data_IF_607429622654
#
_entry.id   IF_607429622654
#
_cell.length_a   1.000
_cell.length_b   1.000
_cell.length_c   1.000
_cell.angle_alpha   90.00
_cell.angle_beta   90.00
_cell.angle_gamma   90.00
#
_symmetry.space_group_name_H-M   'P 1'
#
loop_
_entity.id
_entity.type
_entity.pdbx_description
1 polymer ?
2 polymer ?
3 water ?
#
# COMPACT_ATOMS: atom_id res chain seq x y z
N UNK A 3 -13.88 11.66 0.06
CA UNK A 3 -13.42 10.37 0.66
C UNK A 3 -12.04 10.56 1.27
N UNK A 4 -11.34 9.44 1.61
CA UNK A 4 -9.98 9.51 2.16
C UNK A 4 -8.94 9.86 1.13
N UNK A 5 -7.73 10.21 1.58
CA UNK A 5 -6.66 10.59 0.67
C UNK A 5 -5.66 9.48 0.41
N UNK A 6 -5.41 8.66 1.41
CA UNK A 6 -4.48 7.55 1.27
C UNK A 6 -5.26 6.25 1.21
N UNK A 7 -5.23 5.59 0.06
CA UNK A 7 -6.04 4.40 -0.15
C UNK A 7 -5.71 3.21 0.75
N UNK A 8 -4.72 3.35 1.61
CA UNK A 8 -4.33 2.25 2.50
C UNK A 8 -4.30 2.68 3.96
N UNK A 9 -4.69 1.78 4.86
CA UNK A 9 -4.73 2.08 6.29
C UNK A 9 -3.31 2.27 6.81
N UNK A 10 -2.35 1.55 6.22
CA UNK A 10 -0.95 1.70 6.62
C UNK A 10 -0.33 3.00 6.10
N UNK A 11 -0.49 3.27 4.81
CA UNK A 11 0.01 4.49 4.23
C UNK A 11 -0.51 5.70 4.97
N UNK A 12 -1.80 5.69 5.26
CA UNK A 12 -2.44 6.80 5.92
C UNK A 12 -1.95 7.00 7.35
N UNK A 13 -1.74 5.91 8.06
CA UNK A 13 -1.31 5.97 9.46
C UNK A 13 0.06 6.64 9.56
N UNK A 14 0.83 6.52 8.50
CA UNK A 14 2.17 7.10 8.43
C UNK A 14 2.20 8.52 7.86
N UNK A 15 1.49 8.76 6.75
CA UNK A 15 1.60 10.06 6.08
C UNK A 15 0.60 11.12 6.49
N UNK A 16 -0.54 10.72 7.03
CA UNK A 16 -1.57 11.70 7.42
C UNK A 16 -1.05 12.68 8.49
N UNK A 17 -0.40 12.16 9.54
CA UNK A 17 0.09 13.07 10.58
C UNK A 17 1.05 14.10 9.98
N UNK A 18 2.10 13.64 9.34
CA UNK A 18 3.09 14.52 8.70
C UNK A 18 2.38 15.59 7.87
N UNK A 19 1.46 15.15 7.02
CA UNK A 19 0.74 16.08 6.16
C UNK A 19 0.02 17.12 6.99
N UNK A 20 -0.68 16.69 8.04
CA UNK A 20 -1.39 17.64 8.88
C UNK A 20 -0.41 18.55 9.60
N UNK A 21 0.63 17.95 10.18
CA UNK A 21 1.65 18.70 10.88
C UNK A 21 2.15 19.83 10.01
N UNK A 22 2.34 19.57 8.73
CA UNK A 22 2.77 20.62 7.82
C UNK A 22 1.68 21.69 7.69
N UNK A 23 0.42 21.30 7.86
CA UNK A 23 -0.67 22.27 7.78
C UNK A 23 -0.62 23.23 8.96
N UNK A 24 -0.34 22.70 10.15
CA UNK A 24 -0.19 23.52 11.34
C UNK A 24 0.81 24.62 11.06
N UNK A 25 1.99 24.26 10.62
CA UNK A 25 3.02 25.25 10.32
C UNK A 25 2.63 26.36 9.36
N UNK A 26 2.07 26.00 8.22
CA UNK A 26 1.70 27.00 7.22
C UNK A 26 0.75 28.02 7.83
N UNK A 27 -0.29 27.55 8.52
CA UNK A 27 -1.24 28.48 9.16
C UNK A 27 -0.56 29.35 10.23
N UNK A 28 0.49 28.81 10.84
CA UNK A 28 1.25 29.53 11.86
C UNK A 28 2.09 30.64 11.22
N UNK A 29 3.03 30.28 10.35
CA UNK A 29 3.81 31.28 9.62
C UNK A 29 2.92 32.33 9.04
N UNK A 30 1.78 31.90 8.52
CA UNK A 30 0.82 32.82 7.94
C UNK A 30 0.22 33.70 9.02
N UNK A 31 0.11 33.16 10.23
CA UNK A 31 -0.41 33.93 11.38
C UNK A 31 0.66 34.75 12.09
N UNK A 32 1.92 34.45 11.84
CA UNK A 32 3.02 35.18 12.46
C UNK A 32 3.30 34.70 13.86
N UNK A 33 2.98 33.44 14.13
CA UNK A 33 3.18 32.87 15.46
C UNK A 33 4.66 32.65 15.76
N UNK A 34 5.48 32.61 14.72
CA UNK A 34 6.89 32.29 14.90
C UNK A 34 7.80 33.50 14.63
N UNK A 35 7.19 34.63 14.32
CA UNK A 35 7.94 35.86 14.02
C UNK A 35 8.91 36.28 15.12
N UNK A 36 9.90 37.08 14.73
CA UNK A 36 10.96 37.53 15.61
C UNK A 36 11.48 36.51 16.62
N UNK A 37 11.26 35.23 16.34
CA UNK A 37 11.70 34.17 17.25
C UNK A 37 12.98 33.48 16.75
N UNK A 38 13.87 33.14 17.68
CA UNK A 38 15.10 32.42 17.33
C UNK A 38 14.83 30.92 17.27
N UNK A 39 15.19 30.30 16.14
CA UNK A 39 14.95 28.88 15.92
C UNK A 39 16.12 28.01 16.42
N UNK A 40 15.85 27.12 17.40
CA UNK A 40 16.90 26.26 17.96
C UNK A 40 17.62 25.48 16.88
N UNK A 41 18.89 25.12 17.13
CA UNK A 41 19.69 24.39 16.17
C UNK A 41 19.06 23.07 15.71
N UNK A 42 18.74 23.03 14.42
CA UNK A 42 18.09 21.87 13.81
C UNK A 42 19.04 20.93 13.08
N UNK A 43 20.33 21.19 13.17
CA UNK A 43 21.30 20.37 12.46
C UNK A 43 21.19 18.90 12.90
N UNK A 44 21.00 18.67 14.19
CA UNK A 44 20.89 17.31 14.73
C UNK A 44 19.62 16.60 14.23
N UNK A 45 18.46 17.24 14.45
CA UNK A 45 17.24 16.65 13.91
C UNK A 45 17.35 16.33 12.41
N UNK A 46 17.86 17.27 11.61
CA UNK A 46 17.99 17.04 10.17
C UNK A 46 18.96 15.87 9.91
N UNK A 47 19.87 15.64 10.84
CA UNK A 47 20.78 14.53 10.69
C UNK A 47 19.94 13.25 10.85
N UNK A 48 19.05 13.27 11.85
CA UNK A 48 18.16 12.17 12.08
C UNK A 48 17.52 11.79 10.76
N UNK A 49 16.75 12.73 10.20
CA UNK A 49 16.05 12.50 8.95
C UNK A 49 16.99 11.98 7.86
N UNK A 50 18.20 12.54 7.80
CA UNK A 50 19.16 12.14 6.78
C UNK A 50 19.51 10.66 6.93
N UNK A 51 19.70 10.18 8.17
CA UNK A 51 19.96 8.76 8.37
C UNK A 51 18.73 7.95 7.98
N UNK A 52 17.57 8.36 8.51
CA UNK A 52 16.30 7.69 8.26
C UNK A 52 16.07 7.51 6.76
N UNK A 53 16.15 8.60 6.03
CA UNK A 53 16.00 8.56 4.59
C UNK A 53 17.03 7.63 3.94
N UNK A 54 18.28 7.72 4.41
CA UNK A 54 19.37 6.87 3.92
C UNK A 54 19.04 5.37 4.07
N UNK A 55 18.50 4.98 5.22
CA UNK A 55 18.13 3.59 5.43
C UNK A 55 17.03 3.18 4.48
N UNK A 56 15.98 4.00 4.44
CA UNK A 56 14.87 3.73 3.56
C UNK A 56 15.36 3.50 2.13
N UNK A 57 16.09 4.47 1.59
CA UNK A 57 16.63 4.35 0.26
C UNK A 57 17.46 3.06 0.11
N UNK A 58 18.27 2.76 1.11
CA UNK A 58 19.11 1.58 1.02
C UNK A 58 18.20 0.37 0.85
N UNK A 59 17.22 0.25 1.75
CA UNK A 59 16.20 -0.80 1.67
C UNK A 59 15.46 -0.82 0.32
N UNK A 60 15.12 0.35 -0.19
CA UNK A 60 14.43 0.45 -1.47
C UNK A 60 15.34 -0.06 -2.58
N UNK A 61 16.60 0.36 -2.55
CA UNK A 61 17.57 -0.05 -3.56
C UNK A 61 17.75 -1.56 -3.61
N UNK A 62 17.61 -2.20 -2.45
CA UNK A 62 17.74 -3.64 -2.36
C UNK A 62 16.57 -4.29 -3.04
N UNK A 63 15.39 -3.78 -2.72
CA UNK A 63 14.18 -4.34 -3.28
C UNK A 63 14.18 -4.20 -4.79
N UNK A 64 14.58 -3.04 -5.28
CA UNK A 64 14.61 -2.82 -6.72
C UNK A 64 15.56 -3.79 -7.41
N UNK A 65 16.55 -4.27 -6.68
CA UNK A 65 17.54 -5.18 -7.24
C UNK A 65 17.02 -6.59 -7.23
N UNK A 66 16.67 -7.07 -6.04
CA UNK A 66 16.23 -8.44 -5.85
C UNK A 66 14.78 -8.77 -6.26
N UNK A 67 14.06 -7.80 -6.84
CA UNK A 67 12.67 -8.02 -7.22
C UNK A 67 12.54 -8.62 -8.61
N UNK A 68 11.40 -9.30 -8.82
CA UNK A 68 11.06 -9.89 -10.09
C UNK A 68 10.06 -8.99 -10.85
N UNK A 69 9.53 -7.97 -10.18
CA UNK A 69 8.54 -7.08 -10.79
C UNK A 69 9.23 -6.01 -11.64
N UNK A 70 9.01 -6.07 -12.95
CA UNK A 70 9.60 -5.12 -13.89
C UNK A 70 9.04 -3.72 -13.73
N UNK A 71 7.71 -3.59 -13.57
CA UNK A 71 7.11 -2.27 -13.33
C UNK A 71 7.75 -1.67 -12.06
N UNK A 72 7.87 -2.48 -11.02
CA UNK A 72 8.48 -2.05 -9.78
C UNK A 72 9.89 -1.51 -9.98
N UNK A 73 10.71 -2.25 -10.75
CA UNK A 73 12.11 -1.89 -11.01
C UNK A 73 12.26 -0.50 -11.64
N UNK A 74 11.32 -0.11 -12.48
CA UNK A 74 11.41 1.18 -13.17
C UNK A 74 10.79 2.33 -12.38
N UNK A 75 9.89 2.03 -11.44
CA UNK A 75 9.13 3.08 -10.73
C UNK A 75 9.64 3.52 -9.35
N UNK A 76 10.33 2.65 -8.62
CA UNK A 76 10.87 3.00 -7.30
C UNK A 76 12.01 4.01 -7.33
N UNK A 77 12.99 3.83 -8.23
CA UNK A 77 14.17 4.71 -8.23
C UNK A 77 13.87 6.21 -8.22
N UNK A 78 12.91 6.66 -9.03
CA UNK A 78 12.63 8.09 -8.99
C UNK A 78 12.35 8.56 -7.56
N UNK A 79 11.45 7.86 -6.86
CA UNK A 79 11.11 8.17 -5.46
C UNK A 79 12.35 8.39 -4.57
N UNK A 80 13.39 7.62 -4.82
CA UNK A 80 14.60 7.77 -4.02
C UNK A 80 15.19 9.16 -4.28
N UNK A 81 15.31 9.52 -5.56
CA UNK A 81 15.81 10.84 -5.96
C UNK A 81 15.02 11.94 -5.23
N UNK A 82 13.70 11.86 -5.32
CA UNK A 82 12.82 12.87 -4.74
C UNK A 82 13.08 12.99 -3.24
N UNK A 83 13.07 11.85 -2.57
CA UNK A 83 13.37 11.80 -1.15
C UNK A 83 14.72 12.47 -0.82
N UNK A 84 15.75 12.14 -1.58
CA UNK A 84 17.10 12.62 -1.32
C UNK A 84 17.29 14.09 -1.58
N UNK A 85 16.69 14.58 -2.64
CA UNK A 85 16.82 15.99 -2.93
C UNK A 85 16.14 16.78 -1.84
N UNK A 86 14.93 16.35 -1.48
CA UNK A 86 14.15 16.97 -0.39
C UNK A 86 15.01 17.11 0.83
N UNK A 87 15.73 16.04 1.12
CA UNK A 87 16.61 15.98 2.26
C UNK A 87 17.65 17.07 2.20
N UNK A 88 18.12 17.37 0.99
CA UNK A 88 19.08 18.47 0.76
C UNK A 88 18.48 19.86 1.09
N UNK A 89 17.21 20.08 0.75
CA UNK A 89 16.57 21.36 1.10
C UNK A 89 16.48 21.55 2.63
N UNK A 90 16.27 20.44 3.35
CA UNK A 90 16.20 20.49 4.79
C UNK A 90 17.55 20.81 5.39
N UNK A 91 18.60 20.25 4.79
CA UNK A 91 19.95 20.51 5.27
C UNK A 91 20.28 21.99 5.16
N UNK A 92 20.10 22.53 3.95
CA UNK A 92 20.33 23.95 3.71
C UNK A 92 19.55 24.78 4.73
N UNK A 93 18.29 24.41 4.94
CA UNK A 93 17.43 25.14 5.84
C UNK A 93 18.02 25.11 7.26
N UNK A 94 18.50 23.93 7.66
CA UNK A 94 19.17 23.80 8.94
C UNK A 94 20.33 24.80 9.01
N UNK A 95 21.16 24.80 7.97
CA UNK A 95 22.31 25.71 7.89
C UNK A 95 21.89 27.19 7.93
N UNK A 96 20.92 27.58 7.11
CA UNK A 96 20.47 28.99 7.08
C UNK A 96 19.93 29.47 8.42
N UNK A 97 19.42 28.55 9.24
CA UNK A 97 18.92 28.90 10.57
C UNK A 97 20.01 28.80 11.65
N UNK A 98 21.18 28.28 11.26
CA UNK A 98 22.33 28.20 12.16
C UNK A 98 23.16 29.47 12.02
N UNK A 99 23.19 29.99 10.79
CA UNK A 99 23.90 31.21 10.53
C UNK A 99 22.97 32.37 10.91
N UNK A 100 21.66 32.13 10.85
CA UNK A 100 20.72 33.16 11.27
C UNK A 100 19.47 32.57 11.87
N UNK A 101 19.44 32.45 13.20
CA UNK A 101 18.30 31.91 13.90
C UNK A 101 16.98 32.62 13.60
N UNK A 102 17.06 33.83 13.04
CA UNK A 102 15.82 34.51 12.71
C UNK A 102 15.55 34.56 11.22
N UNK A 103 16.12 33.63 10.48
CA UNK A 103 16.02 33.64 9.04
C UNK A 103 14.58 33.44 8.59
N UNK A 104 14.10 34.33 7.71
CA UNK A 104 12.75 34.20 7.14
C UNK A 104 12.76 33.39 5.83
N UNK A 105 13.75 33.66 4.96
CA UNK A 105 13.89 32.88 3.73
C UNK A 105 14.04 31.39 4.01
N UNK A 106 14.73 31.06 5.09
CA UNK A 106 14.95 29.66 5.45
C UNK A 106 13.61 28.94 5.69
N UNK A 107 12.56 29.73 5.90
CA UNK A 107 11.22 29.22 6.12
C UNK A 107 10.73 28.44 4.89
N UNK A 108 11.30 28.73 3.74
CA UNK A 108 10.82 28.13 2.49
C UNK A 108 11.43 26.77 2.11
N UNK A 109 12.71 26.58 2.42
CA UNK A 109 13.32 25.30 2.12
C UNK A 109 12.98 24.26 3.19
N UNK A 110 12.48 24.72 4.33
CA UNK A 110 12.04 23.83 5.38
C UNK A 110 10.70 23.22 4.97
N UNK A 111 9.79 24.07 4.53
CA UNK A 111 8.48 23.65 4.04
C UNK A 111 8.61 22.83 2.76
N UNK A 112 9.37 23.37 1.81
CA UNK A 112 9.61 22.68 0.54
C UNK A 112 10.28 21.34 0.78
N UNK A 113 11.20 21.29 1.75
CA UNK A 113 11.90 20.04 2.09
C UNK A 113 10.96 19.02 2.70
N UNK A 114 10.20 19.47 3.70
CA UNK A 114 9.26 18.60 4.36
C UNK A 114 8.29 17.98 3.37
N UNK A 115 7.65 18.84 2.57
CA UNK A 115 6.73 18.34 1.56
C UNK A 115 7.42 17.35 0.61
N UNK A 116 8.68 17.63 0.27
CA UNK A 116 9.47 16.77 -0.61
C UNK A 116 9.60 15.37 -0.05
N UNK A 117 9.92 15.29 1.25
CA UNK A 117 10.09 14.00 1.92
C UNK A 117 8.79 13.23 1.96
N UNK A 118 7.73 13.91 2.37
CA UNK A 118 6.41 13.33 2.39
C UNK A 118 6.00 12.86 1.00
N UNK A 119 6.12 13.75 0.01
CA UNK A 119 5.75 13.36 -1.35
C UNK A 119 6.57 12.15 -1.81
N UNK A 120 7.89 12.24 -1.72
CA UNK A 120 8.79 11.14 -2.09
C UNK A 120 8.46 9.82 -1.42
N UNK A 121 8.18 9.87 -0.11
CA UNK A 121 7.84 8.66 0.64
C UNK A 121 6.52 8.07 0.11
N UNK A 122 5.51 8.90 -0.05
CA UNK A 122 4.24 8.37 -0.50
C UNK A 122 4.45 7.66 -1.84
N UNK A 123 5.21 8.27 -2.74
CA UNK A 123 5.45 7.63 -4.01
C UNK A 123 6.08 6.26 -3.87
N UNK A 124 7.08 6.17 -3.01
CA UNK A 124 7.72 4.89 -2.78
C UNK A 124 6.69 3.88 -2.29
N UNK A 125 5.92 4.29 -1.29
CA UNK A 125 4.87 3.48 -0.71
C UNK A 125 3.78 3.10 -1.71
N UNK A 126 3.39 4.05 -2.56
CA UNK A 126 2.35 3.80 -3.55
C UNK A 126 2.84 2.83 -4.63
N UNK A 127 4.10 2.98 -5.01
CA UNK A 127 4.71 2.12 -5.99
C UNK A 127 4.82 0.71 -5.45
N UNK A 128 5.20 0.55 -4.19
CA UNK A 128 5.31 -0.78 -3.62
C UNK A 128 3.93 -1.46 -3.53
N UNK A 129 2.93 -0.69 -3.10
CA UNK A 129 1.57 -1.20 -3.00
C UNK A 129 1.14 -1.72 -4.37
N UNK A 130 1.30 -0.89 -5.40
CA UNK A 130 0.98 -1.37 -6.75
C UNK A 130 1.59 -2.74 -7.04
N UNK A 131 2.82 -2.93 -6.59
CA UNK A 131 3.51 -4.22 -6.76
C UNK A 131 2.71 -5.26 -6.02
N UNK A 132 2.42 -4.98 -4.75
CA UNK A 132 1.63 -5.88 -3.94
C UNK A 132 0.31 -6.26 -4.63
N UNK A 133 -0.28 -5.29 -5.32
CA UNK A 133 -1.55 -5.53 -5.99
C UNK A 133 -1.35 -6.50 -7.15
N UNK A 134 -0.28 -6.26 -7.93
CA UNK A 134 0.02 -7.15 -9.04
C UNK A 134 0.17 -8.60 -8.58
N UNK A 135 0.58 -8.79 -7.32
CA UNK A 135 0.69 -10.13 -6.77
C UNK A 135 -0.70 -10.72 -6.68
N UNK A 136 -1.65 -9.93 -6.19
CA UNK A 136 -2.99 -10.46 -6.02
C UNK A 136 -3.56 -10.69 -7.40
N UNK A 137 -3.35 -9.73 -8.30
CA UNK A 137 -3.83 -9.87 -9.67
C UNK A 137 -3.21 -11.11 -10.37
N UNK A 138 -2.00 -11.49 -9.96
CA UNK A 138 -1.33 -12.63 -10.57
C UNK A 138 -2.15 -13.89 -10.29
N UNK A 139 -2.34 -14.18 -9.01
CA UNK A 139 -3.17 -15.30 -8.60
C UNK A 139 -4.51 -15.27 -9.35
N UNK A 140 -5.25 -14.17 -9.22
CA UNK A 140 -6.55 -14.05 -9.90
C UNK A 140 -6.48 -14.45 -11.36
N UNK A 141 -5.59 -13.79 -12.11
CA UNK A 141 -5.50 -14.10 -13.54
C UNK A 141 -5.29 -15.61 -13.78
N UNK A 142 -4.66 -16.26 -12.80
CA UNK A 142 -4.40 -17.69 -12.86
C UNK A 142 -5.73 -18.40 -12.85
N UNK A 143 -6.46 -18.24 -11.75
CA UNK A 143 -7.76 -18.89 -11.56
C UNK A 143 -8.66 -18.66 -12.78
N UNK A 144 -8.52 -17.52 -13.43
CA UNK A 144 -9.31 -17.25 -14.63
C UNK A 144 -8.92 -18.16 -15.77
N UNK A 145 -7.63 -18.42 -15.89
CA UNK A 145 -7.13 -19.32 -16.91
C UNK A 145 -7.55 -20.74 -16.53
N UNK A 146 -7.40 -21.05 -15.25
CA UNK A 146 -7.73 -22.36 -14.74
C UNK A 146 -9.17 -22.68 -15.02
N UNK A 147 -10.03 -21.65 -15.10
CA UNK A 147 -11.45 -21.88 -15.40
C UNK A 147 -11.64 -22.12 -16.89
N UNK A 148 -10.78 -21.50 -17.68
CA UNK A 148 -10.86 -21.65 -19.13
C UNK A 148 -10.63 -23.12 -19.47
N UNK A 149 -9.93 -23.82 -18.59
CA UNK A 149 -9.62 -25.24 -18.76
C UNK A 149 -10.72 -26.09 -18.15
N UNK A 150 -11.97 -25.71 -18.37
CA UNK A 150 -13.08 -26.46 -17.83
C UNK A 150 -13.93 -26.99 -18.97
N UNK A 151 -13.85 -26.32 -20.13
CA UNK A 151 -14.63 -26.76 -21.28
C UNK A 151 -13.89 -27.92 -21.95
N UNK A 152 -12.98 -28.55 -21.20
CA UNK A 152 -12.21 -29.71 -21.67
C UNK A 152 -12.02 -30.69 -20.53
N UNK A 153 -13.13 -31.20 -20.01
CA UNK A 153 -13.11 -32.17 -18.92
C UNK A 153 -14.33 -33.09 -19.03
N UNK A 155 -14.49 -36.47 -18.55
CA UNK A 155 -14.90 -37.53 -17.63
C UNK A 155 -14.31 -37.32 -16.24
N UNK A 156 -14.84 -38.03 -15.25
CA UNK A 156 -14.32 -37.93 -13.88
C UNK A 156 -12.83 -38.21 -13.95
N UNK A 157 -12.43 -38.86 -15.03
CA UNK A 157 -11.05 -39.30 -15.25
C UNK A 157 -10.08 -38.15 -15.50
N UNK A 158 -10.55 -37.09 -16.13
CA UNK A 158 -9.70 -35.92 -16.40
C UNK A 158 -10.30 -34.69 -15.75
N UNK A 160 -12.15 -34.85 -12.21
CA UNK A 160 -12.32 -33.97 -11.09
C UNK A 160 -11.03 -33.89 -10.28
N UNK A 161 -9.97 -34.56 -10.73
CA UNK A 161 -8.67 -34.36 -10.08
C UNK A 161 -8.34 -32.86 -10.24
N UNK A 162 -8.96 -32.30 -11.26
CA UNK A 162 -8.90 -30.90 -11.60
C UNK A 162 -9.43 -30.03 -10.47
N UNK A 163 -10.58 -30.41 -9.91
CA UNK A 163 -11.16 -29.65 -8.82
C UNK A 163 -10.26 -29.77 -7.58
N UNK A 164 -9.55 -30.88 -7.49
CA UNK A 164 -8.67 -31.15 -6.36
C UNK A 164 -7.42 -30.28 -6.44
N UNK A 165 -6.90 -30.13 -7.65
CA UNK A 165 -5.72 -29.32 -7.88
C UNK A 165 -6.03 -27.81 -7.84
N UNK A 166 -7.32 -27.47 -7.74
CA UNK A 166 -7.75 -26.07 -7.66
C UNK A 166 -7.92 -25.57 -6.21
N UNK A 167 -8.39 -26.46 -5.35
CA UNK A 167 -8.61 -26.12 -3.94
C UNK A 167 -7.62 -25.14 -3.32
N UNK A 168 -6.32 -25.46 -3.37
CA UNK A 168 -5.34 -24.54 -2.76
C UNK A 168 -5.35 -23.15 -3.40
N UNK A 169 -5.32 -23.07 -4.72
CA UNK A 169 -5.30 -21.76 -5.41
C UNK A 169 -6.45 -20.86 -4.96
N UNK A 170 -7.65 -21.43 -5.00
CA UNK A 170 -8.84 -20.73 -4.61
C UNK A 170 -8.69 -20.22 -3.17
N UNK A 171 -7.86 -20.86 -2.36
CA UNK A 171 -7.68 -20.42 -0.98
C UNK A 171 -6.72 -19.24 -0.90
N UNK A 172 -5.67 -19.27 -1.72
CA UNK A 172 -4.69 -18.21 -1.70
C UNK A 172 -5.40 -16.92 -2.05
N UNK A 173 -6.27 -17.01 -3.06
CA UNK A 173 -7.00 -15.84 -3.53
C UNK A 173 -7.91 -15.32 -2.43
N UNK A 174 -8.74 -16.21 -1.90
CA UNK A 174 -9.69 -15.83 -0.87
C UNK A 174 -8.99 -15.09 0.29
N UNK A 175 -7.76 -15.52 0.58
CA UNK A 175 -6.95 -14.95 1.67
C UNK A 175 -6.44 -13.57 1.31
N UNK A 176 -5.95 -13.45 0.08
CA UNK A 176 -5.42 -12.18 -0.41
C UNK A 176 -6.53 -11.14 -0.38
N UNK A 177 -7.68 -11.44 -1.00
CA UNK A 177 -8.76 -10.45 -1.01
C UNK A 177 -9.23 -10.10 0.40
N UNK A 178 -9.40 -11.11 1.24
CA UNK A 178 -9.86 -10.86 2.60
C UNK A 178 -8.93 -9.92 3.33
N UNK A 179 -7.66 -10.32 3.36
CA UNK A 179 -6.65 -9.51 4.02
C UNK A 179 -6.45 -8.15 3.32
N UNK A 180 -6.74 -8.09 2.02
CA UNK A 180 -6.62 -6.83 1.27
C UNK A 180 -7.70 -5.83 1.64
N UNK A 181 -8.95 -6.29 1.71
CA UNK A 181 -10.02 -5.37 2.01
C UNK A 181 -9.90 -4.82 3.41
N UNK A 182 -9.27 -5.57 4.32
CA UNK A 182 -9.08 -5.08 5.70
C UNK A 182 -8.17 -3.88 5.71
N UNK A 183 -7.44 -3.68 4.62
CA UNK A 183 -6.53 -2.54 4.49
C UNK A 183 -7.11 -1.33 3.71
N UNK A 184 -7.95 -1.56 2.70
CA UNK A 184 -8.43 -0.42 1.92
C UNK A 184 -9.11 0.60 2.80
N UNK A 185 -9.03 1.87 2.45
CA UNK A 185 -9.69 2.91 3.24
C UNK A 185 -10.99 3.41 2.56
N UNK A 186 -11.25 2.92 1.35
CA UNK A 186 -12.45 3.30 0.64
C UNK A 186 -13.42 2.20 0.89
N UNK A 187 -14.44 2.51 1.67
CA UNK A 187 -15.41 1.52 2.11
C UNK A 187 -16.13 0.90 0.93
N UNK A 188 -16.54 1.73 0.00
CA UNK A 188 -17.20 1.19 -1.17
C UNK A 188 -16.34 0.03 -1.68
N UNK A 189 -15.12 0.36 -2.11
CA UNK A 189 -14.15 -0.62 -2.61
C UNK A 189 -14.13 -1.90 -1.86
N UNK A 190 -14.08 -1.83 -0.53
CA UNK A 190 -14.17 -3.02 0.29
C UNK A 190 -15.44 -3.87 0.04
N UNK A 191 -16.62 -3.22 0.01
CA UNK A 191 -17.86 -4.00 -0.15
C UNK A 191 -17.78 -4.78 -1.44
N UNK A 192 -17.29 -4.12 -2.49
CA UNK A 192 -17.20 -4.73 -3.83
C UNK A 192 -16.31 -5.95 -3.82
N UNK A 193 -15.19 -5.85 -3.13
CA UNK A 193 -14.27 -6.97 -3.03
C UNK A 193 -14.94 -8.11 -2.28
N UNK A 194 -15.55 -7.77 -1.16
CA UNK A 194 -16.17 -8.78 -0.33
C UNK A 194 -17.36 -9.44 -1.03
N UNK A 195 -18.21 -8.64 -1.67
CA UNK A 195 -19.33 -9.25 -2.37
C UNK A 195 -18.89 -10.16 -3.49
N UNK A 196 -18.05 -9.64 -4.36
CA UNK A 196 -17.53 -10.41 -5.48
C UNK A 196 -16.94 -11.71 -5.01
N UNK A 197 -16.03 -11.62 -4.04
CA UNK A 197 -15.39 -12.80 -3.55
C UNK A 197 -16.43 -13.79 -3.01
N UNK A 198 -17.38 -13.29 -2.24
CA UNK A 198 -18.42 -14.15 -1.69
C UNK A 198 -19.09 -14.90 -2.80
N UNK A 199 -19.36 -14.17 -3.87
CA UNK A 199 -20.03 -14.80 -4.97
C UNK A 199 -19.18 -15.87 -5.62
N UNK A 200 -17.88 -15.62 -5.73
CA UNK A 200 -17.00 -16.60 -6.34
C UNK A 200 -17.06 -17.91 -5.55
N UNK A 201 -16.93 -17.84 -4.24
CA UNK A 201 -16.86 -19.06 -3.43
C UNK A 201 -18.21 -19.78 -3.29
N UNK A 202 -19.30 -19.01 -3.34
CA UNK A 202 -20.64 -19.60 -3.33
C UNK A 202 -20.84 -20.36 -4.62
N UNK A 203 -20.31 -19.80 -5.70
CA UNK A 203 -20.52 -20.35 -7.03
C UNK A 203 -19.56 -21.51 -7.32
N UNK A 204 -18.58 -21.72 -6.44
CA UNK A 204 -17.64 -22.83 -6.63
C UNK A 204 -18.35 -24.18 -6.69
N UNK A 205 -19.01 -24.59 -5.58
CA UNK A 205 -19.76 -25.85 -5.59
C UNK A 205 -20.55 -25.99 -6.89
N UNK A 206 -21.42 -25.01 -7.15
CA UNK A 206 -22.24 -25.02 -8.35
C UNK A 206 -21.42 -25.33 -9.58
N UNK A 207 -20.15 -24.91 -9.62
CA UNK A 207 -19.30 -25.21 -10.77
C UNK A 207 -18.86 -26.69 -10.76
N UNK A 208 -18.41 -27.17 -9.61
CA UNK A 208 -18.04 -28.56 -9.51
C UNK A 208 -19.25 -29.46 -9.84
N UNK A 209 -20.41 -29.12 -9.28
CA UNK A 209 -21.65 -29.85 -9.57
C UNK A 209 -22.08 -29.76 -11.02
N UNK A 210 -21.85 -28.60 -11.65
CA UNK A 210 -22.25 -28.43 -13.05
C UNK A 210 -21.37 -29.31 -13.90
N UNK A 211 -20.19 -29.60 -13.39
CA UNK A 211 -19.23 -30.42 -14.11
C UNK A 211 -19.55 -31.89 -13.92
N UNK A 212 -19.93 -32.31 -12.72
CA UNK A 212 -20.38 -33.68 -12.59
C UNK A 212 -21.60 -33.90 -13.53
N UNK A 213 -22.55 -32.96 -13.46
CA UNK A 213 -23.79 -33.03 -14.25
C UNK A 213 -23.43 -33.19 -15.70
N UNK A 214 -22.13 -33.12 -15.93
CA UNK A 214 -21.60 -33.47 -17.17
C UNK A 214 -21.28 -34.93 -16.87
N UNK A 215 -22.10 -35.85 -17.39
CA UNK A 215 -21.89 -37.30 -17.28
C UNK A 215 -22.54 -37.91 -18.50
N UNK A 225 -25.55 -34.35 -23.43
CA UNK A 225 -26.42 -33.60 -24.33
C UNK A 225 -25.90 -32.17 -24.53
N UNK A 226 -26.78 -31.18 -24.62
CA UNK A 226 -26.33 -29.81 -24.86
C UNK A 226 -26.63 -28.81 -23.73
N UNK A 227 -27.63 -29.12 -22.92
CA UNK A 227 -28.05 -28.23 -21.84
C UNK A 227 -27.03 -28.21 -20.70
N UNK A 228 -26.54 -29.38 -20.29
CA UNK A 228 -25.57 -29.48 -19.19
C UNK A 228 -24.29 -28.71 -19.49
N UNK A 229 -24.04 -28.50 -20.77
CA UNK A 229 -22.87 -27.80 -21.27
C UNK A 229 -22.94 -26.30 -21.00
N UNK A 230 -24.04 -25.68 -21.42
CA UNK A 230 -24.22 -24.22 -21.22
C UNK A 230 -24.49 -23.81 -19.76
N UNK A 231 -25.10 -24.70 -18.99
CA UNK A 231 -25.30 -24.45 -17.56
C UNK A 231 -23.93 -24.41 -16.92
N UNK A 232 -22.96 -25.04 -17.58
CA UNK A 232 -21.56 -25.05 -17.14
C UNK A 232 -20.88 -23.80 -17.66
N UNK A 233 -20.90 -23.61 -18.98
CA UNK A 233 -20.28 -22.43 -19.58
C UNK A 233 -20.74 -21.13 -18.93
N UNK A 234 -22.01 -21.09 -18.57
CA UNK A 234 -22.56 -19.94 -17.88
C UNK A 234 -21.85 -19.75 -16.55
N UNK A 235 -21.77 -20.82 -15.77
CA UNK A 235 -21.15 -20.73 -14.44
C UNK A 235 -19.72 -20.18 -14.50
N UNK A 236 -18.93 -20.62 -15.49
CA UNK A 236 -17.58 -20.12 -15.60
C UNK A 236 -17.61 -18.65 -16.06
N UNK A 237 -18.62 -18.30 -16.85
CA UNK A 237 -18.76 -16.92 -17.27
C UNK A 237 -18.92 -16.05 -16.01
N UNK A 238 -19.95 -16.34 -15.21
CA UNK A 238 -20.23 -15.57 -13.99
C UNK A 238 -19.07 -15.55 -13.01
N UNK A 239 -18.44 -16.70 -12.78
CA UNK A 239 -17.27 -16.73 -11.88
C UNK A 239 -16.16 -15.85 -12.44
N UNK A 240 -16.01 -15.84 -13.77
CA UNK A 240 -15.00 -15.03 -14.42
C UNK A 240 -15.34 -13.55 -14.32
N UNK A 241 -16.63 -13.25 -14.42
CA UNK A 241 -17.05 -11.88 -14.33
C UNK A 241 -16.66 -11.36 -12.95
N UNK A 242 -16.99 -12.12 -11.89
CA UNK A 242 -16.63 -11.69 -10.54
C UNK A 242 -15.14 -11.53 -10.39
N UNK A 243 -14.38 -12.52 -10.83
CA UNK A 243 -12.92 -12.45 -10.66
C UNK A 243 -12.35 -11.26 -11.41
N UNK A 244 -12.89 -11.00 -12.60
CA UNK A 244 -12.49 -9.81 -13.34
C UNK A 244 -12.91 -8.54 -12.62
N UNK A 245 -14.04 -8.61 -11.93
CA UNK A 245 -14.52 -7.46 -11.18
C UNK A 245 -13.53 -7.17 -10.06
N UNK A 246 -13.06 -8.24 -9.43
CA UNK A 246 -12.10 -8.13 -8.36
C UNK A 246 -10.85 -7.42 -8.86
N UNK A 247 -10.26 -7.95 -9.94
CA UNK A 247 -9.07 -7.34 -10.54
C UNK A 247 -9.23 -5.83 -10.79
N UNK A 248 -10.36 -5.46 -11.39
CA UNK A 248 -10.66 -4.06 -11.63
C UNK A 248 -10.67 -3.26 -10.33
N UNK A 249 -11.49 -3.68 -9.37
CA UNK A 249 -11.61 -2.95 -8.12
C UNK A 249 -10.25 -2.88 -7.41
N UNK A 250 -9.46 -3.93 -7.57
CA UNK A 250 -8.15 -3.94 -6.95
C UNK A 250 -7.25 -2.78 -7.42
N UNK A 251 -7.57 -2.18 -8.56
CA UNK A 251 -6.71 -1.17 -9.18
C UNK A 251 -7.19 0.26 -9.06
N UNK A 252 -8.43 0.44 -8.64
CA UNK A 252 -9.03 1.78 -8.46
C UNK A 252 -8.23 2.67 -7.51
N UNK B 33 -2.53 -33.11 -20.13
CA UNK B 33 -3.86 -33.15 -19.42
C UNK B 33 -3.81 -32.60 -17.99
N UNK B 34 -3.17 -33.35 -17.10
CA UNK B 34 -3.00 -32.98 -15.71
C UNK B 34 -1.83 -32.02 -15.55
N UNK B 35 -0.97 -31.97 -16.56
CA UNK B 35 0.18 -31.06 -16.53
C UNK B 35 -0.26 -29.64 -16.93
N UNK B 36 -1.34 -29.55 -17.69
CA UNK B 36 -1.91 -28.26 -18.09
C UNK B 36 -2.26 -27.46 -16.83
N UNK B 37 -3.06 -28.08 -15.96
CA UNK B 37 -3.48 -27.49 -14.70
C UNK B 37 -2.28 -27.08 -13.83
N UNK B 38 -1.15 -27.75 -14.04
CA UNK B 38 0.08 -27.45 -13.31
C UNK B 38 0.91 -26.40 -14.05
N UNK B 39 0.85 -26.43 -15.39
CA UNK B 39 1.55 -25.48 -16.26
C UNK B 39 1.08 -24.06 -15.96
N UNK B 40 -0.10 -23.94 -15.38
CA UNK B 40 -0.62 -22.64 -15.02
C UNK B 40 -0.72 -22.50 -13.51
N UNK B 41 -0.85 -23.63 -12.80
CA UNK B 41 -0.82 -23.60 -11.35
C UNK B 41 0.54 -23.09 -10.87
N UNK B 42 1.55 -23.18 -11.76
CA UNK B 42 2.91 -22.72 -11.47
C UNK B 42 2.95 -21.21 -11.38
N UNK B 43 1.84 -20.57 -11.74
CA UNK B 43 1.69 -19.11 -11.66
C UNK B 43 1.25 -18.70 -10.25
N UNK B 44 1.94 -19.27 -9.25
CA UNK B 44 1.75 -18.95 -7.84
C UNK B 44 0.38 -19.30 -7.33
N UNK B 45 0.04 -20.58 -7.32
CA UNK B 45 -1.28 -21.00 -6.88
C UNK B 45 -1.21 -22.05 -5.79
N UNK B 46 -0.30 -21.87 -4.85
CA UNK B 46 -0.15 -22.84 -3.78
C UNK B 46 -0.13 -22.16 -2.43
N UNK B 47 0.29 -22.92 -1.41
CA UNK B 47 0.44 -22.36 -0.08
C UNK B 47 1.60 -21.38 -0.10
N UNK B 48 1.77 -20.61 0.96
CA UNK B 48 2.86 -19.64 1.00
C UNK B 48 3.98 -20.01 1.98
N UNK B 49 3.66 -20.77 3.02
CA UNK B 49 4.67 -21.16 3.99
C UNK B 49 5.32 -19.85 4.46
N UNK B 50 6.65 -19.76 4.43
CA UNK B 50 7.33 -18.51 4.78
C UNK B 50 8.85 -18.63 4.65
N UNK B 55 9.06 -10.23 4.73
CA UNK B 55 9.72 -9.26 5.59
C UNK B 55 9.97 -7.91 4.90
N UNK B 56 10.10 -7.90 3.58
CA UNK B 56 10.33 -6.65 2.86
C UNK B 56 9.28 -5.58 3.16
N UNK B 57 8.00 -5.93 3.08
CA UNK B 57 6.92 -4.98 3.37
C UNK B 57 7.05 -4.35 4.76
N UNK B 58 7.22 -5.17 5.78
CA UNK B 58 7.36 -4.64 7.12
C UNK B 58 8.63 -3.80 7.20
N UNK B 59 9.68 -4.25 6.54
CA UNK B 59 10.92 -3.50 6.53
C UNK B 59 10.66 -2.12 5.93
N UNK B 60 10.20 -2.11 4.67
CA UNK B 60 9.87 -0.85 4.00
C UNK B 60 9.04 0.01 4.94
N UNK B 61 7.88 -0.47 5.36
CA UNK B 61 7.01 0.27 6.26
C UNK B 61 7.76 0.73 7.50
N UNK B 62 8.65 -0.12 7.99
CA UNK B 62 9.44 0.23 9.16
C UNK B 62 10.22 1.53 8.89
N UNK B 63 11.07 1.50 7.88
CA UNK B 63 11.86 2.64 7.45
C UNK B 63 11.02 3.87 7.12
N UNK B 64 9.87 3.68 6.49
CA UNK B 64 8.98 4.78 6.21
C UNK B 64 8.51 5.38 7.53
N UNK B 65 8.38 4.53 8.56
CA UNK B 65 8.02 5.02 9.89
C UNK B 65 9.17 5.76 10.50
N UNK B 66 10.38 5.28 10.22
CA UNK B 66 11.55 5.95 10.69
C UNK B 66 11.54 7.38 10.15
N UNK B 67 11.42 7.51 8.84
CA UNK B 67 11.39 8.82 8.19
C UNK B 67 10.26 9.69 8.77
N UNK B 68 9.09 9.10 8.94
CA UNK B 68 7.97 9.83 9.50
C UNK B 68 8.34 10.37 10.87
N UNK B 69 8.99 9.53 11.66
CA UNK B 69 9.36 9.91 13.02
C UNK B 69 10.36 11.09 13.03
N UNK B 70 11.51 10.91 12.39
CA UNK B 70 12.51 11.94 12.33
C UNK B 70 11.91 13.27 11.83
N UNK B 71 11.07 13.18 10.79
CA UNK B 71 10.49 14.38 10.18
C UNK B 71 9.51 15.02 11.12
N UNK B 72 8.82 14.21 11.90
CA UNK B 72 7.84 14.77 12.81
C UNK B 72 8.52 15.47 13.97
N UNK B 73 9.64 14.93 14.41
CA UNK B 73 10.38 15.55 15.49
C UNK B 73 10.88 16.89 15.00
N UNK B 74 11.66 16.85 13.93
CA UNK B 74 12.22 18.04 13.29
C UNK B 74 11.23 19.19 13.20
N UNK B 75 9.96 18.88 13.03
CA UNK B 75 8.96 19.92 12.88
C UNK B 75 8.33 20.32 14.21
N UNK B 76 8.35 19.39 15.17
CA UNK B 76 7.81 19.69 16.48
C UNK B 76 8.84 20.53 17.21
N UNK B 77 10.10 20.39 16.81
CA UNK B 77 11.19 21.12 17.43
C UNK B 77 11.34 22.52 16.84
N UNK B 78 11.10 22.68 15.54
CA UNK B 78 11.15 23.99 14.88
C UNK B 78 10.05 24.88 15.44
N UNK B 79 8.81 24.40 15.34
CA UNK B 79 7.66 25.09 15.92
C UNK B 79 7.90 25.34 17.41
N UNK B 80 8.45 24.35 18.09
CA UNK B 80 8.65 24.42 19.54
C UNK B 80 7.31 24.10 20.19
N UNK B 81 7.29 23.95 21.52
CA UNK B 81 6.03 23.67 22.22
C UNK B 81 5.21 24.94 22.45
N UNK B 82 4.80 25.61 21.38
CA UNK B 82 4.11 26.88 21.49
C UNK B 82 2.98 27.10 20.47
N UNK B 83 1.88 27.71 20.92
CA UNK B 83 0.75 28.05 20.06
C UNK B 83 -0.29 26.97 19.83
N UNK B 84 0.14 25.85 19.24
CA UNK B 84 -0.75 24.74 18.87
C UNK B 84 -1.65 24.17 20.00
N UNK B 85 -2.69 23.44 19.60
CA UNK B 85 -3.63 22.81 20.54
C UNK B 85 -3.04 21.51 21.05
N UNK B 86 -2.64 21.49 22.31
CA UNK B 86 -1.98 20.33 22.89
C UNK B 86 -2.84 19.64 23.94
N UNK B 87 -3.79 20.39 24.50
CA UNK B 87 -4.70 19.88 25.52
C UNK B 87 -5.83 19.07 24.85
N UNK B 88 -6.43 19.62 23.79
CA UNK B 88 -7.48 18.93 23.02
C UNK B 88 -6.90 17.68 22.36
N UNK B 89 -5.57 17.65 22.31
CA UNK B 89 -4.82 16.57 21.69
C UNK B 89 -4.69 15.42 22.70
N UNK B 90 -4.45 15.80 23.96
CA UNK B 90 -4.35 14.84 25.06
C UNK B 90 -5.69 14.17 25.31
N UNK B 91 -6.72 15.00 25.45
CA UNK B 91 -8.06 14.52 25.72
C UNK B 91 -8.48 13.55 24.62
N UNK B 92 -8.40 13.97 23.36
CA UNK B 92 -8.73 13.09 22.23
C UNK B 92 -8.05 11.72 22.38
N UNK B 93 -6.80 11.72 22.85
CA UNK B 93 -6.02 10.50 23.05
C UNK B 93 -6.56 9.67 24.22
N UNK B 94 -7.02 10.35 25.26
CA UNK B 94 -7.61 9.67 26.41
C UNK B 94 -9.01 9.17 26.10
N UNK B 95 -9.76 9.98 25.34
CA UNK B 95 -11.12 9.66 24.96
C UNK B 95 -11.14 8.37 24.17
N UNK B 96 -10.39 8.31 23.09
CA UNK B 96 -10.44 7.09 22.27
C UNK B 96 -9.73 5.91 22.93
N UNK B 97 -9.24 6.12 24.14
CA UNK B 97 -8.73 5.03 24.94
C UNK B 97 -9.87 4.35 25.64
N UNK B 98 -10.96 5.08 25.91
CA UNK B 98 -12.18 4.51 26.46
C UNK B 98 -12.89 3.77 25.33
N UNK B 99 -12.29 3.80 24.15
CA UNK B 99 -12.86 3.17 22.96
C UNK B 99 -11.87 2.20 22.27
N UNK B 100 -11.06 2.78 21.38
CA UNK B 100 -10.13 2.04 20.51
C UNK B 100 -10.13 0.54 20.78
#
# INVERSE_FOLDING_TARGET
GPMPVFHTRTIESILEPVAQQISHLVIMHEEGEVDGKAIPDLTAPVAAVQAAVSNLVRVGKETVQTTEDQILKRDMPPAFIKVENACTKLVQAAQMLQSDPYSVPARDYLIDGSRGILSGTSDLLLTFDEAEVRKIIRVCKGILEYLTVAEVVETMEDLVTYTKNLGPGMTKMAKMIDERQQELTHQEHRVMLVNSMNTVKELLPVLISAMKIFVTTKNSKNQGIEEALKNRNFTVEKMSAEINEIIRVLQL
GPGELAYALNNFDKQIIVDPLSFSEERFRPSLEERLESIISGAALMADSSCTRDDRRERIVAECNAVRQALQDLLSEYMGNAGRKERSDALNSAIDKMTKKT
#
